data_IF_375273224328
#
_entry.id   IF_375273224328
#
_cell.length_a   1.000
_cell.length_b   1.000
_cell.length_c   1.000
_cell.angle_alpha   90.00
_cell.angle_beta   90.00
_cell.angle_gamma   90.00
#
_symmetry.space_group_name_H-M   'P 1'
#
loop_
_entity.id
_entity.type
_entity.pdbx_description
1 polymer ?
#
# COMPACT_ATOMS: atom_id res chain seq x y z
N UNK A 1 27.70 10.32 -29.06
CA UNK A 1 26.39 11.50 -28.97
C UNK A 1 25.54 11.48 -30.46
N UNK A 2 25.73 11.06 -31.62
CA UNK A 2 24.39 11.07 -32.53
C UNK A 2 23.16 10.10 -32.26
N UNK A 3 23.45 9.10 -31.86
CA UNK A 3 22.22 8.13 -31.53
C UNK A 3 21.16 8.84 -30.34
N UNK A 4 21.59 9.29 -29.51
CA UNK A 4 20.56 10.39 -28.58
C UNK A 4 20.46 11.99 -29.13
N UNK A 5 20.92 12.43 -30.08
CA UNK A 5 20.30 13.57 -31.07
C UNK A 5 19.02 12.85 -31.88
N UNK A 6 19.22 11.80 -32.44
CA UNK A 6 18.54 10.79 -33.60
C UNK A 6 17.27 10.37 -32.48
N UNK A 7 17.55 9.73 -31.47
CA UNK A 7 16.47 9.79 -30.42
C UNK A 7 15.65 10.74 -30.15
N UNK A 8 16.36 12.46 -29.94
CA UNK A 8 15.03 13.09 -29.04
C UNK A 8 14.84 14.08 -30.78
N UNK A 9 15.36 13.58 -32.17
CA UNK A 9 14.71 14.41 -33.18
C UNK A 9 13.57 13.61 -33.15
N UNK A 10 13.51 12.36 -33.56
CA UNK A 10 12.53 11.32 -33.33
C UNK A 10 11.19 11.48 -32.45
N UNK A 11 11.47 11.45 -30.63
CA UNK A 11 10.96 11.98 -29.74
C UNK A 11 10.51 12.83 -29.93
N UNK A 12 10.73 14.32 -30.20
CA UNK A 12 9.83 15.53 -31.16
C UNK A 12 9.14 15.15 -32.08
N UNK A 13 9.66 14.66 -32.97
CA UNK A 13 8.61 14.07 -34.20
C UNK A 13 7.22 13.41 -34.08
N UNK A 14 7.99 12.89 -33.14
CA UNK A 14 6.64 11.86 -32.74
C UNK A 14 5.51 12.36 -31.49
N UNK A 15 6.04 13.62 -30.54
CA UNK A 15 5.34 14.77 -30.14
C UNK A 15 4.22 15.29 -31.47
N UNK A 16 4.80 16.02 -32.08
CA UNK A 16 4.26 17.39 -33.28
C UNK A 16 3.51 15.84 -33.89
N UNK A 17 3.57 14.48 -34.04
CA UNK A 17 2.37 14.46 -34.80
C UNK A 17 1.20 14.11 -34.28
N UNK A 18 1.22 13.21 -32.85
CA UNK A 18 0.11 12.76 -31.47
C UNK A 18 -1.03 14.28 -31.39
N UNK A 19 -1.35 14.82 -32.44
CA UNK A 19 -2.26 16.17 -31.77
C UNK A 19 -3.68 16.12 -32.08
N UNK A 20 -4.18 14.62 -32.47
CA UNK A 20 -5.47 14.24 -32.86
C UNK A 20 -5.84 14.50 -31.15
N UNK A 21 -7.28 14.77 -31.27
CA UNK A 21 -8.33 14.68 -30.21
C UNK A 21 -8.38 13.38 -29.49
N UNK A 22 -8.34 12.71 -30.41
CA UNK A 22 -8.54 11.31 -30.07
C UNK A 22 -7.44 10.74 -29.14
N UNK A 23 -6.49 11.05 -29.02
CA UNK A 23 -5.46 11.11 -27.78
C UNK A 23 -5.52 11.52 -26.93
N UNK A 24 -6.98 12.57 -26.26
CA UNK A 24 -7.32 12.64 -25.05
C UNK A 24 -8.31 11.23 -24.53
N UNK A 25 -8.65 11.00 -25.08
CA UNK A 25 -9.57 10.02 -24.78
C UNK A 25 -8.73 8.92 -24.03
N UNK A 26 -7.27 8.64 -24.68
CA UNK A 26 -6.78 7.80 -24.10
C UNK A 26 -6.09 8.16 -22.64
N UNK A 27 -5.44 9.04 -22.40
CA UNK A 27 -5.71 9.47 -21.21
C UNK A 27 -6.65 8.72 -19.83
N UNK A 28 -7.78 9.47 -19.52
CA UNK A 28 -8.88 9.07 -18.76
C UNK A 28 -9.05 7.47 -18.98
N UNK A 29 -9.21 7.01 -20.21
CA UNK A 29 -8.99 5.32 -20.36
C UNK A 29 -7.92 4.52 -19.95
N UNK A 30 -6.96 5.17 -20.14
CA UNK A 30 -5.48 4.60 -19.21
C UNK A 30 -5.60 4.62 -18.03
N UNK A 31 -5.92 6.27 -17.08
CA UNK A 31 -6.12 6.25 -15.89
C UNK A 31 -7.47 5.53 -15.26
N UNK A 32 -8.33 4.96 -16.00
CA UNK A 32 -9.05 4.28 -15.15
C UNK A 32 -8.64 2.70 -15.24
N UNK A 33 -7.96 2.24 -16.67
CA UNK A 33 -7.30 1.06 -16.66
C UNK A 33 -6.28 0.62 -15.31
N UNK A 34 -5.30 1.81 -14.95
CA UNK A 34 -4.23 1.38 -14.25
C UNK A 34 -4.74 1.38 -13.18
N UNK A 35 -5.84 2.20 -12.71
CA UNK A 35 -6.59 1.71 -11.03
C UNK A 35 -7.12 0.99 -10.98
N UNK A 36 -8.15 0.58 -11.69
CA UNK A 36 -8.76 -0.86 -11.58
C UNK A 36 -8.11 -1.94 -11.68
N UNK A 37 -6.70 -2.19 -12.50
CA UNK A 37 -5.79 -3.16 -12.64
C UNK A 37 -5.33 -3.37 -11.08
N UNK A 38 -5.02 -1.97 -10.68
CA UNK A 38 -4.21 -1.73 -9.17
C UNK A 38 -5.05 -2.27 -7.85
N UNK A 39 -6.59 -1.63 -8.02
CA UNK A 39 -7.44 -2.26 -7.21
C UNK A 39 -7.57 -3.98 -7.31
N UNK A 40 -7.55 -4.57 -8.59
CA UNK A 40 -7.62 -5.79 -8.12
C UNK A 40 -6.64 -6.54 -7.94
N UNK A 41 -5.08 -6.35 -8.37
CA UNK A 41 -4.06 -7.14 -8.13
C UNK A 41 -3.92 -6.85 -6.35
N UNK A 42 -4.01 -5.53 -5.79
CA UNK A 42 -3.99 -5.11 -4.29
C UNK A 42 -4.90 -6.39 -3.77
N UNK A 43 -6.74 -6.03 -3.58
CA UNK A 43 -7.01 -6.63 -3.41
C UNK A 43 -6.55 -8.45 -3.67
N UNK A 44 -6.53 -9.01 -4.56
CA UNK A 44 -5.81 -10.21 -4.58
C UNK A 44 -4.37 -10.66 -4.02
N UNK A 45 -3.51 -9.63 -3.75
CA UNK A 45 -2.22 -9.68 -2.45
C UNK A 45 -3.22 -9.81 -1.02
N UNK A 46 -3.90 -8.62 -0.39
CA UNK A 46 -4.88 -8.58 0.35
C UNK A 46 -5.80 -10.14 0.72
N UNK A 47 -6.61 -10.43 0.21
CA UNK A 47 -7.07 -11.77 0.05
C UNK A 47 -6.05 -13.10 0.36
N UNK A 48 -4.80 -13.17 -0.26
CA UNK A 48 -3.48 -14.11 0.13
C UNK A 48 -3.47 -13.81 1.24
N UNK A 49 -3.30 -12.47 1.32
CA UNK A 49 -2.27 -12.27 3.19
C UNK A 49 -3.62 -12.43 3.92
N UNK A 50 -4.90 -12.15 3.93
CA UNK A 50 -5.92 -12.56 5.07
C UNK A 50 -5.88 -14.17 5.25
N UNK A 51 -5.68 -14.66 4.37
CA UNK A 51 -5.52 -16.40 4.36
C UNK A 51 -4.81 -17.12 4.73
N UNK A 52 -3.37 -16.13 5.55
CA UNK A 52 -2.45 -16.50 6.48
C UNK A 52 -2.93 -16.17 7.70
N UNK A 53 -4.11 -15.30 8.00
CA UNK A 53 -3.85 -15.24 9.69
C UNK A 53 -5.18 -16.33 10.46
N UNK A 54 -4.47 -17.05 11.53
CA UNK A 54 -5.60 -17.76 12.43
C UNK A 54 -7.00 -16.89 12.88
N UNK A 55 -7.68 -18.10 12.69
CA UNK A 55 -9.22 -17.42 12.93
C UNK A 55 -9.21 -16.78 14.14
N UNK A 56 -8.26 -17.79 15.08
CA UNK A 56 -7.78 -16.61 16.69
C UNK A 56 -7.43 -15.51 16.80
N UNK A 57 -6.77 -14.80 15.69
CA UNK A 57 -6.32 -13.55 15.74
C UNK A 57 -7.39 -12.46 16.28
N UNK A 58 -7.18 -11.91 17.36
CA UNK A 58 -7.94 -10.84 18.12
C UNK A 58 -7.40 -8.99 17.24
N UNK A 59 -6.05 -9.44 16.65
CA UNK A 59 -5.70 -8.14 15.31
C UNK A 59 -4.79 -8.51 14.65
N UNK A 60 -4.62 -7.98 13.07
CA UNK A 60 -3.75 -7.81 12.25
C UNK A 60 -3.74 -7.09 11.52
N UNK A 61 -2.40 -6.82 11.07
CA UNK A 61 -2.30 -6.15 10.05
C UNK A 61 -0.88 -5.88 9.54
N UNK A 62 -0.73 -5.54 7.74
CA UNK A 62 0.60 -5.38 7.18
C UNK A 62 1.09 -4.04 8.16
N UNK A 63 2.51 -4.45 8.12
CA UNK A 63 3.42 -3.21 8.60
C UNK A 63 3.47 -2.06 7.27
N UNK A 64 3.77 -0.90 7.66
CA UNK A 64 3.81 0.13 7.21
C UNK A 64 4.68 -0.30 5.38
N UNK A 65 5.90 -0.73 5.99
CA UNK A 65 7.00 -0.88 4.89
C UNK A 65 6.18 -2.64 4.07
N UNK A 66 5.66 -3.49 4.35
CA UNK A 66 4.72 -4.19 3.46
C UNK A 66 3.55 -4.04 2.90
N UNK A 67 2.84 -2.55 3.29
CA UNK A 67 2.02 -2.18 2.78
C UNK A 67 2.41 -1.18 1.48
N UNK A 68 3.70 -0.05 1.52
CA UNK A 68 4.14 0.33 0.79
C UNK A 68 4.76 -0.82 -0.34
N UNK A 69 5.65 -1.69 -0.16
CA UNK A 69 5.93 -2.65 -1.38
C UNK A 69 4.73 -3.31 -1.60
N UNK A 70 3.79 -3.24 -1.28
CA UNK A 70 2.66 -4.44 -1.79
C UNK A 70 2.30 -3.39 -2.93
N UNK A 71 1.43 -1.96 -2.52
CA UNK A 71 0.41 -0.94 -3.14
C UNK A 71 1.44 -0.39 -4.10
N UNK A 72 2.79 -0.14 -3.88
CA UNK A 72 3.84 0.52 -5.22
C UNK A 72 4.59 -0.23 -6.30
N UNK A 73 4.43 -1.31 -5.56
CA UNK A 73 4.81 -2.69 -6.81
C UNK A 73 4.10 -2.78 -7.84
N UNK A 74 2.63 -2.88 -7.22
CA UNK A 74 1.64 -3.44 -8.08
C UNK A 74 1.26 -2.14 -8.97
N UNK A 75 1.65 -0.79 -8.88
CA UNK A 75 1.45 0.21 -10.04
C UNK A 75 2.15 -0.31 -11.34
N UNK A 76 3.59 -0.90 -11.03
CA UNK A 76 4.20 -0.81 -12.40
C UNK A 76 3.65 -1.78 -13.34
N UNK A 77 3.34 -2.81 -13.05
CA UNK A 77 2.49 -3.95 -13.96
C UNK A 77 1.00 -2.93 -14.49
N UNK A 78 0.51 -2.19 -13.62
CA UNK A 78 -1.05 -2.04 -13.75
C UNK A 78 -0.77 -0.39 -14.93
N UNK A 79 0.55 -0.06 -14.79
CA UNK A 79 0.69 0.74 -15.66
C UNK A 79 0.85 0.08 -18.02
N UNK A 80 0.84 -0.79 -17.17
CA UNK A 80 1.42 -2.07 -18.64
C UNK A 80 -0.40 -2.02 -19.29
N UNK A 81 -0.95 -2.22 -18.40
CA UNK A 81 -2.47 -3.32 -18.20
C UNK A 81 -3.41 -2.17 -19.00
N UNK A 82 -3.19 -0.61 -17.89
CA UNK A 82 -3.94 0.10 -17.74
C UNK A 82 -3.98 0.88 -19.56
N UNK A 83 -2.98 0.72 -19.54
CA UNK A 83 -2.18 1.77 -21.46
C UNK A 83 -2.63 0.29 -22.59
N UNK A 84 -2.57 -0.93 -22.18
CA UNK A 84 -3.41 -1.66 -23.13
C UNK A 84 -4.85 -1.79 -23.94
N UNK A 85 -5.14 -2.08 -22.08
CA UNK A 85 -6.98 -1.45 -21.77
C UNK A 85 -7.14 -0.35 -23.04
N UNK A 86 -6.39 0.83 -22.40
CA UNK A 86 -7.05 1.97 -23.20
C UNK A 86 -6.79 2.21 -24.73
N UNK A 87 -5.81 1.27 -25.43
CA UNK A 87 -5.65 1.23 -26.84
C UNK A 87 -7.08 0.23 -27.24
N UNK A 88 -7.06 -1.23 -26.48
CA UNK A 88 -8.01 -1.79 -26.79
C UNK A 88 -9.35 -1.32 -27.47
N UNK A 89 -9.50 -0.29 -26.39
CA UNK A 89 -10.91 0.58 -26.68
C UNK A 89 -10.75 1.20 -27.19
N UNK A 90 -9.86 1.84 -27.94
CA UNK A 90 -9.71 3.09 -28.66
C UNK A 90 -9.72 2.54 -29.75
N UNK A 91 -9.52 1.28 -29.92
CA UNK A 91 -9.48 0.42 -31.66
C UNK A 91 -10.76 -0.52 -31.67
N UNK A 92 -11.44 0.07 -30.32
CA UNK A 92 -12.83 -0.95 -30.83
C UNK A 92 -13.96 0.50 -31.58
N UNK A 93 -13.63 1.58 -31.12
CA UNK A 93 -14.15 2.95 -31.71
C UNK A 93 -13.63 3.84 -33.10
N UNK A 94 -14.24 2.82 -34.01
CA UNK A 94 -13.82 3.17 -35.62
C UNK A 94 -13.26 4.40 -36.19
N UNK A 95 -14.07 5.52 -35.75
CA UNK A 95 -13.39 6.48 -35.96
C UNK A 95 -11.82 6.90 -35.97
N UNK A 96 -11.55 6.67 -34.21
CA UNK A 96 -10.53 6.54 -33.59
C UNK A 96 -9.38 5.77 -33.90
N UNK A 97 -9.42 4.73 -34.31
CA UNK A 97 -8.92 3.51 -35.47
C UNK A 97 -8.47 4.17 -36.34
N UNK A 98 -9.17 4.39 -37.31
CA UNK A 98 -8.77 5.08 -38.44
C UNK A 98 -7.72 6.47 -38.11
N UNK A 99 -8.07 7.01 -37.49
CA UNK A 99 -7.39 8.35 -37.19
C UNK A 99 -5.39 7.58 -36.72
N UNK A 100 -5.71 6.67 -35.81
CA UNK A 100 -4.28 6.27 -35.45
C UNK A 100 -4.15 5.00 -36.78
N UNK A 101 -4.60 4.70 -37.82
CA UNK A 101 -4.20 4.15 -38.73
C UNK A 101 -3.45 5.06 -39.74
N UNK A 102 -3.87 6.27 -39.78
CA UNK A 102 -3.66 7.29 -40.57
C UNK A 102 -2.33 8.20 -40.36
N UNK A 103 -2.21 8.24 -39.06
CA UNK A 103 -0.65 8.88 -38.13
C UNK A 103 0.14 7.74 -38.16
N UNK A 104 0.06 6.41 -38.34
CA UNK A 104 0.88 5.53 -38.45
C UNK A 104 1.48 5.22 -39.62
N UNK A 105 0.60 5.61 -40.64
CA UNK A 105 1.05 5.69 -42.16
C UNK A 105 2.25 6.34 -42.30
N UNK A 106 3.81 5.68 -43.18
CA UNK A 106 4.72 6.71 -43.64
C UNK A 106 5.69 6.48 -42.45
N UNK A 107 5.72 5.37 -41.16
CA UNK A 107 6.70 5.41 -40.22
C UNK A 107 6.44 3.73 -39.96
N UNK A 108 8.29 3.28 -39.97
CA UNK A 108 8.31 2.34 -39.20
C UNK A 108 8.26 2.15 -37.86
N UNK A 109 7.66 1.20 -37.40
CA UNK A 109 7.11 0.72 -35.86
C UNK A 109 6.16 1.11 -35.26
N UNK A 110 5.43 1.82 -35.68
CA UNK A 110 4.02 2.67 -35.59
C UNK A 110 2.60 1.94 -35.41
N UNK A 111 2.84 0.73 -35.71
CA UNK A 111 1.61 -0.11 -35.93
C UNK A 111 1.06 -0.46 -34.52
N UNK A 112 -0.06 -0.61 -34.73
CA UNK A 112 -1.18 -0.96 -33.18
C UNK A 112 -0.89 -2.51 -32.84
N UNK A 113 -0.30 -3.19 -33.79
CA UNK A 113 0.37 -4.71 -33.41
C UNK A 113 1.46 -4.52 -32.54
N UNK A 114 2.55 -4.18 -33.01
CA UNK A 114 3.61 -3.95 -32.63
C UNK A 114 3.55 -2.36 -31.21
N UNK A 115 3.37 -1.53 -31.11
CA UNK A 115 2.46 -0.92 -29.79
C UNK A 115 2.01 -2.46 -28.84
N UNK A 116 1.20 -2.93 -29.17
CA UNK A 116 0.69 -3.91 -27.92
C UNK A 116 1.58 -4.78 -27.44
N UNK A 117 2.47 -5.27 -28.58
CA UNK A 117 3.43 -6.39 -28.90
C UNK A 117 4.62 -5.78 -27.26
N UNK A 118 4.56 -4.07 -27.57
CA UNK A 118 5.75 -3.48 -26.98
C UNK A 118 4.89 -3.58 -25.18
N UNK A 119 3.92 -3.07 -25.12
CA UNK A 119 3.11 -2.58 -24.15
C UNK A 119 3.08 -4.22 -23.34
N UNK A 120 2.99 -5.66 -23.55
CA UNK A 120 2.65 -6.84 -23.62
C UNK A 120 3.94 -6.96 -23.31
N UNK A 121 5.04 -6.94 -23.88
CA UNK A 121 6.39 -7.17 -22.99
C UNK A 121 6.80 -6.52 -21.75
N UNK A 122 6.32 -5.04 -22.21
CA UNK A 122 6.32 -4.46 -20.62
C UNK A 122 6.15 -4.75 -19.75
N UNK A 123 4.67 -4.97 -19.57
CA UNK A 123 3.72 -5.63 -18.89
C UNK A 123 4.18 -7.04 -18.39
N UNK A 124 4.46 -7.86 -19.12
CA UNK A 124 5.45 -9.05 -18.69
C UNK A 124 6.90 -8.75 -17.69
N UNK A 125 7.57 -8.14 -18.19
CA UNK A 125 8.29 -7.77 -17.69
C UNK A 125 8.72 -7.11 -16.04
N UNK A 126 7.49 -6.14 -15.87
CA UNK A 126 7.18 -5.15 -15.15
C UNK A 126 6.38 -6.18 -13.66
N UNK A 127 5.38 -6.85 -14.47
CA UNK A 127 4.63 -8.23 -13.66
C UNK A 127 6.06 -9.16 -13.17
N UNK A 128 6.76 -9.57 -13.54
CA UNK A 128 8.08 -10.95 -13.38
C UNK A 128 8.81 -10.43 -12.20
N UNK A 129 9.06 -8.88 -12.46
CA UNK A 129 9.75 -7.83 -11.57
C UNK A 129 9.00 -7.51 -10.27
N UNK A 130 8.21 -7.11 -10.27
CA UNK A 130 7.48 -6.30 -9.11
C UNK A 130 6.47 -6.88 -8.61
N UNK A 131 5.65 -8.33 -9.21
CA UNK A 131 5.21 -8.82 -8.72
C UNK A 131 5.47 -9.88 -6.86
N UNK A 132 6.64 -10.68 -7.43
CA UNK A 132 7.62 -10.93 -5.88
C UNK A 132 7.99 -9.83 -5.14
N UNK A 133 8.00 -8.62 -4.92
CA UNK A 133 8.34 -7.69 -4.30
C UNK A 133 7.24 -7.30 -3.80
N UNK A 134 5.86 -7.54 -4.44
CA UNK A 134 4.74 -6.42 -3.76
C UNK A 134 4.09 -8.07 -2.68
N UNK A 135 4.34 -8.94 -2.94
CA UNK A 135 4.20 -10.64 -2.13
C UNK A 135 4.97 -10.40 -1.31
N UNK A 136 6.34 -10.35 -1.27
CA UNK A 136 7.22 -10.07 -0.03
C UNK A 136 6.46 -8.91 0.69
N UNK A 137 6.10 -7.65 0.40
CA UNK A 137 5.19 -6.98 0.89
C UNK A 137 4.19 -7.11 1.59
N UNK A 138 3.36 -8.23 0.83
CA UNK A 138 2.08 -8.80 1.79
C UNK A 138 2.68 -10.00 2.94
N UNK A 139 3.73 -10.62 2.51
CA UNK A 139 4.12 -11.37 3.69
C UNK A 139 4.92 -10.46 4.79
N UNK A 140 4.91 -9.44 4.76
CA UNK A 140 5.53 -8.82 5.81
C UNK A 140 3.88 -8.01 7.17
N UNK A 141 3.82 -9.10 7.95
CA UNK A 141 2.70 -8.77 8.79
C UNK A 141 2.63 -9.03 9.97
N UNK A 142 1.65 -8.71 11.09
CA UNK A 142 1.90 -8.87 12.61
C UNK A 142 0.40 -9.64 12.81
N UNK A 143 0.13 -10.53 13.76
CA UNK A 143 -1.08 -10.65 14.44
C UNK A 143 -1.10 -10.31 15.93
N UNK A 144 -1.82 -10.39 16.67
CA UNK A 144 -2.09 -10.40 18.06
C UNK A 144 -3.16 -12.00 18.58
N UNK A 145 -2.84 -12.30 19.33
CA UNK A 145 -3.33 -13.59 19.97
C UNK A 145 -3.89 -13.88 21.08
N UNK A 146 -3.84 -14.58 22.50
CA UNK A 146 -3.50 -15.10 23.25
C UNK A 146 -2.23 -15.28 23.94
N UNK A 147 -1.27 -15.74 23.16
CA UNK A 147 -0.23 -16.66 23.08
C UNK A 147 0.58 -15.05 23.14
N UNK A 148 0.39 -14.36 21.91
CA UNK A 148 1.30 -13.30 22.09
C UNK A 148 1.25 -12.37 20.56
N UNK A 149 2.11 -12.08 20.42
CA UNK A 149 2.23 -11.53 18.73
C UNK A 149 3.06 -12.18 17.68
N UNK A 150 2.47 -12.09 16.66
CA UNK A 150 3.22 -13.22 15.49
C UNK A 150 3.83 -12.02 14.96
N UNK A 151 5.27 -12.16 14.23
CA UNK A 151 5.65 -11.02 13.17
C UNK A 151 6.52 -11.76 12.71
N UNK A 152 6.35 -11.42 10.98
CA UNK A 152 6.36 -11.92 10.01
C UNK A 152 7.71 -10.85 9.11
N UNK A 153 9.07 -10.68 9.44
CA UNK A 153 9.61 -9.99 8.82
C UNK A 153 9.68 -10.01 7.13
N UNK A 154 10.10 -8.84 6.32
CA UNK A 154 10.12 -8.88 4.56
C UNK A 154 10.85 -10.11 4.54
N UNK A 155 12.14 -10.82 5.17
CA UNK A 155 13.00 -11.81 5.06
C UNK A 155 13.21 -12.92 5.55
N UNK A 156 12.30 -13.17 6.28
CA UNK A 156 11.69 -14.56 7.17
C UNK A 156 11.43 -15.43 6.38
N UNK A 157 10.92 -16.26 6.86
CA UNK A 157 10.33 -17.42 5.58
C UNK A 157 9.25 -18.14 6.77
N UNK A 158 9.88 -18.05 8.43
CA UNK A 158 8.36 -18.30 9.38
C UNK A 158 8.55 -17.26 10.29
N UNK A 159 7.39 -17.55 10.53
CA UNK A 159 6.73 -15.93 11.72
C UNK A 159 7.39 -16.24 13.36
N UNK A 160 8.20 -15.03 13.91
CA UNK A 160 8.57 -14.95 14.73
C UNK A 160 7.47 -14.53 15.90
N UNK A 161 7.26 -15.70 17.12
CA UNK A 161 6.21 -15.29 18.14
C UNK A 161 7.08 -14.37 19.20
N UNK A 162 6.45 -13.65 19.45
CA UNK A 162 6.79 -12.18 20.83
C UNK A 162 5.29 -12.62 21.92
N UNK A 163 5.91 -13.61 22.94
CA UNK A 163 5.00 -13.80 23.85
C UNK A 163 4.75 -12.52 24.69
N UNK A 164 3.71 -12.50 25.76
CA UNK A 164 3.67 -11.08 26.24
C UNK A 164 5.04 -10.90 27.26
N UNK A 165 5.60 -11.58 27.73
CA UNK A 165 6.30 -11.46 28.76
C UNK A 165 7.90 -10.94 28.11
N UNK A 166 8.39 -10.64 26.22
CA UNK A 166 8.61 -10.77 26.10
C UNK A 166 8.84 -8.95 25.47
N UNK A 167 7.64 -8.14 26.34
CA UNK A 167 7.06 -6.78 26.24
C UNK A 167 7.79 -5.90 27.04
N UNK A 168 8.66 -5.13 26.66
CA UNK A 168 10.06 -4.72 27.47
C UNK A 168 9.16 -3.03 27.40
N UNK A 169 8.70 -2.44 26.28
CA UNK A 169 8.20 -1.09 26.72
C UNK A 169 7.19 -0.77 25.64
N UNK A 170 5.98 -0.22 26.33
CA UNK A 170 4.75 0.57 25.73
C UNK A 170 5.14 1.73 25.53
N UNK A 171 5.10 2.45 23.90
CA UNK A 171 5.42 3.73 23.89
C UNK A 171 4.11 4.12 23.13
N UNK A 172 3.28 5.27 23.67
CA UNK A 172 2.16 5.73 23.36
C UNK A 172 1.93 6.93 22.86
N UNK A 173 1.83 7.24 21.71
CA UNK A 173 2.13 8.80 21.06
C UNK A 173 0.51 9.05 20.38
N UNK A 174 0.35 10.40 21.03
CA UNK A 174 -1.02 10.85 20.34
C UNK A 174 0.11 12.86 20.01
N UNK A 175 0.17 12.97 19.15
CA UNK A 175 0.59 14.54 19.14
C UNK A 175 0.31 15.05 17.76
N UNK A 176 0.46 16.23 16.79
CA UNK A 176 -0.24 16.52 15.87
C UNK A 176 1.56 17.50 15.52
N UNK A 177 1.63 17.35 14.12
CA UNK A 177 2.51 18.10 13.37
C UNK A 177 2.32 18.80 12.25
N UNK A 178 1.95 19.43 11.71
CA UNK A 178 1.81 20.73 10.49
C UNK A 178 0.49 20.14 10.48
N UNK A 179 -0.05 19.41 9.24
CA UNK A 179 -1.54 19.13 9.19
C UNK A 179 -1.95 17.37 9.56
N UNK A 180 -1.03 17.04 9.96
CA UNK A 180 -0.99 15.50 10.05
C UNK A 180 -1.15 15.41 11.89
N UNK A 181 -2.45 14.32 12.08
CA UNK A 181 -2.19 13.52 14.03
C UNK A 181 -1.23 12.24 13.44
N UNK A 182 -0.45 11.95 14.53
CA UNK A 182 0.46 10.68 14.84
C UNK A 182 -0.12 9.97 15.87
N UNK A 183 -0.81 9.03 15.80
CA UNK A 183 -1.22 8.34 16.93
C UNK A 183 -0.77 6.73 16.77
N UNK A 184 0.16 6.02 17.67
CA UNK A 184 1.15 5.14 17.72
C UNK A 184 1.00 4.36 19.02
N UNK A 185 1.12 2.89 18.76
CA UNK A 185 0.79 2.83 20.11
C UNK A 185 2.34 1.37 19.61
N UNK A 186 3.09 1.37 20.58
CA UNK A 186 4.35 0.72 19.64
C UNK A 186 4.60 -0.25 21.03
N UNK A 187 4.51 -1.55 20.80
CA UNK A 187 5.36 -2.74 21.50
C UNK A 187 6.31 -2.17 20.77
N UNK A 188 7.46 -2.54 22.65
CA UNK A 188 8.63 -2.69 21.82
C UNK A 188 9.56 -3.67 22.71
N UNK A 189 9.85 -4.89 21.90
CA UNK A 189 9.82 -6.27 21.98
C UNK A 189 11.55 -6.05 23.05
N UNK A 190 12.25 -7.45 23.82
CA UNK A 190 12.91 -7.64 24.37
C UNK A 190 14.32 -7.48 23.43
N UNK A 191 14.22 -7.79 22.06
CA UNK A 191 15.01 -7.67 21.00
C UNK A 191 15.53 -6.61 20.40
N UNK A 192 14.29 -5.55 20.92
CA UNK A 192 14.29 -3.89 20.54
C UNK A 192 13.50 -3.43 19.16
N UNK A 193 12.74 -4.67 18.75
CA UNK A 193 11.83 -4.85 17.74
C UNK A 193 10.86 -3.80 18.04
N UNK A 194 9.91 -2.80 17.57
CA UNK A 194 9.21 -2.19 17.40
C UNK A 194 7.74 -2.53 16.68
N UNK A 195 6.44 -2.76 17.18
CA UNK A 195 5.35 -3.10 16.19
C UNK A 195 4.83 -2.40 16.98
N UNK A 196 4.02 -1.47 15.88
CA UNK A 196 3.05 -0.58 15.72
C UNK A 196 1.40 -1.67 15.80
N UNK A 197 0.83 -1.57 16.73
CA UNK A 197 -0.84 -1.88 16.69
C UNK A 197 -1.96 -0.84 16.09
N UNK A 198 -1.16 0.55 16.13
CA UNK A 198 -2.17 1.51 15.47
C UNK A 198 -1.79 1.53 14.13
N UNK A 199 -1.13 0.79 13.64
CA UNK A 199 -0.36 1.22 11.63
C UNK A 199 -1.41 1.52 11.15
N UNK A 200 -3.05 0.42 11.17
CA UNK A 200 -4.21 0.70 10.63
C UNK A 200 -5.07 -0.41 10.19
N UNK A 201 -6.59 -0.57 10.38
CA UNK A 201 -6.83 0.77 10.90
C UNK A 201 -7.12 0.81 12.35
N UNK A 202 -7.34 1.56 13.09
CA UNK A 202 -7.33 2.73 14.03
C UNK A 202 -8.26 2.14 14.98
N UNK A 203 -9.75 1.91 14.52
CA UNK A 203 -10.58 1.38 15.03
C UNK A 203 -10.61 -0.33 15.32
N UNK A 204 -10.16 -0.94 14.36
CA UNK A 204 -9.89 -2.39 14.74
C UNK A 204 -9.14 -2.64 16.23
N UNK A 205 -7.61 -1.63 16.52
CA UNK A 205 -6.92 -1.67 17.51
C UNK A 205 -7.76 -1.38 18.38
N UNK A 206 -9.04 -0.78 18.53
CA UNK A 206 -9.70 0.12 19.70
C UNK A 206 -10.52 -0.84 20.18
N UNK A 207 -11.31 -1.30 18.97
CA UNK A 207 -12.05 -2.89 19.19
C UNK A 207 -11.39 -3.77 19.92
N UNK A 208 -9.99 -4.08 19.44
CA UNK A 208 -9.27 -5.13 20.02
C UNK A 208 -8.64 -4.88 21.42
N UNK A 209 -8.58 -3.72 22.07
CA UNK A 209 -7.49 -3.19 23.14
C UNK A 209 -8.04 -3.96 24.68
N UNK A 210 -9.42 -4.01 24.71
CA UNK A 210 -9.94 -4.31 25.99
C UNK A 210 -9.39 -5.73 26.45
N UNK A 211 -9.27 -6.74 24.91
CA UNK A 211 -8.97 -8.13 25.06
C UNK A 211 -6.90 -7.73 25.20
N UNK A 212 -6.69 -7.20 24.87
CA UNK A 212 -5.17 -7.02 24.37
C UNK A 212 -4.60 -6.50 25.99
N UNK A 213 -5.14 -5.46 26.26
CA UNK A 213 -4.96 -5.27 27.83
C UNK A 213 -4.65 -6.44 28.58
N UNK A 214 -6.07 -7.22 29.04
CA UNK A 214 -5.98 -8.64 30.01
C UNK A 214 -4.78 -9.13 30.02
N UNK A 215 -4.24 -9.50 28.79
CA UNK A 215 -2.60 -9.84 28.73
C UNK A 215 -1.26 -9.07 29.45
N UNK A 216 -1.43 -7.41 28.87
CA UNK A 216 -0.39 -6.33 29.29
C UNK A 216 -0.63 -6.01 30.94
N UNK A 217 -2.01 -6.56 31.35
CA UNK A 217 -2.05 -5.99 33.01
C UNK A 217 -1.15 -7.53 33.87
N UNK A 218 -0.91 -8.11 33.51
CA UNK A 218 -0.34 -9.58 33.91
C UNK A 218 1.33 -9.75 33.43
N UNK A 219 1.81 -8.24 32.82
CA UNK A 219 2.76 -8.70 33.17
C UNK A 219 3.51 -8.05 33.76
N UNK A 220 4.84 -8.13 34.73
CA UNK A 220 4.97 -6.75 35.70
C UNK A 220 6.33 -6.06 35.89
N UNK A 221 6.66 -6.08 35.04
CA UNK A 221 7.93 -5.24 34.34
C UNK A 221 7.80 -4.40 33.04
N UNK A 222 6.64 -4.09 32.51
CA UNK A 222 6.53 -3.60 31.19
C UNK A 222 7.18 -1.99 31.71
N UNK A 223 7.67 -1.25 31.02
CA UNK A 223 8.13 0.00 31.26
C UNK A 223 6.67 1.06 30.06
N UNK A 224 6.21 2.06 30.42
CA UNK A 224 5.58 3.42 29.85
C UNK A 224 5.96 4.24 29.43
N UNK A 225 6.59 4.55 27.86
CA UNK A 225 6.56 5.86 27.54
C UNK A 225 5.36 6.95 27.08
N UNK A 226 5.28 7.80 27.55
CA UNK A 226 3.60 8.61 26.85
C UNK A 226 4.52 9.99 26.25
N UNK A 227 3.62 10.02 25.26
CA UNK A 227 3.79 11.39 24.53
C UNK A 227 2.32 11.86 24.25
N UNK A 228 1.19 12.52 24.92
CA UNK A 228 -0.15 12.75 24.13
C UNK A 228 0.34 14.44 24.53
N UNK A 229 -0.24 15.27 23.07
CA UNK A 229 -0.14 16.52 23.72
C UNK A 229 -1.54 17.17 23.42
N UNK A 230 -1.74 18.25 24.09
CA UNK A 230 -3.14 19.01 23.97
C UNK A 230 -3.66 18.77 22.56
N UNK A 231 -2.82 19.60 21.08
CA UNK A 231 -2.71 19.88 19.83
C UNK A 231 -3.33 18.28 19.01
N UNK A 232 -2.84 17.72 19.60
CA UNK A 232 -2.68 16.04 18.97
C UNK A 232 -4.06 15.57 19.42
N UNK A 233 -4.57 15.38 20.96
CA UNK A 233 -5.86 15.16 21.59
C UNK A 233 -6.89 16.11 20.51
N UNK A 234 -6.89 17.33 20.30
CA UNK A 234 -7.63 18.33 19.55
C UNK A 234 -7.92 18.17 18.42
N UNK A 235 -7.30 17.38 17.44
CA UNK A 235 -7.08 17.00 15.98
C UNK A 235 -7.63 16.01 16.30
N UNK A 236 -7.36 14.68 17.19
CA UNK A 236 -8.22 13.42 17.26
C UNK A 236 -9.33 13.72 17.19
N UNK A 237 -10.19 14.45 17.79
CA UNK A 237 -11.61 14.96 17.74
C UNK A 237 -12.25 15.87 17.19
N UNK A 238 -10.93 16.44 15.69
CA UNK A 238 -11.34 16.80 14.78
C UNK A 238 -11.65 16.09 13.46
N UNK A 239 -10.68 14.56 13.73
CA UNK A 239 -10.76 13.64 13.12
C UNK A 239 -12.02 12.52 12.96
N UNK A 240 -11.75 12.33 13.90
CA UNK A 240 -12.81 11.15 14.30
C UNK A 240 -14.22 11.50 15.01
N UNK A 241 -15.21 10.75 14.91
CA UNK A 241 -16.36 11.17 15.60
C UNK A 241 -16.00 11.44 17.51
N UNK A 242 -16.55 11.91 17.61
CA UNK A 242 -16.48 12.52 19.53
C UNK A 242 -16.55 10.93 19.93
N UNK A 243 -17.22 10.21 19.41
CA UNK A 243 -17.29 8.75 20.78
C UNK A 243 -16.05 7.68 20.24
N UNK A 244 -15.57 7.89 19.01
CA UNK A 244 -14.85 7.43 18.73
C UNK A 244 -12.74 7.80 19.09
N UNK A 245 -12.84 9.05 19.26
CA UNK A 245 -12.15 9.77 19.64
C UNK A 245 -11.67 9.45 21.10
N UNK A 246 -13.06 9.28 21.99
CA UNK A 246 -12.89 9.14 23.16
C UNK A 246 -12.46 8.17 23.32
N UNK A 247 -13.12 6.84 22.75
CA UNK A 247 -12.59 5.39 23.14
C UNK A 247 -10.96 5.66 22.62
N UNK A 248 -10.39 6.09 21.72
CA UNK A 248 -9.11 5.87 21.24
C UNK A 248 -8.16 6.34 22.65
N UNK A 249 -8.47 7.58 22.80
CA UNK A 249 -7.75 8.72 23.71
C UNK A 249 -8.16 7.87 25.56
N UNK A 250 -8.76 7.11 25.53
CA UNK A 250 -9.11 6.16 27.25
C UNK A 250 -8.03 5.45 26.56
N UNK A 251 -7.58 4.29 25.59
CA UNK A 251 -6.46 3.36 25.64
C UNK A 251 -5.72 4.03 25.78
N UNK A 252 -5.37 5.18 25.05
CA UNK A 252 -3.91 5.71 24.84
C UNK A 252 -3.73 6.21 26.27
N UNK A 253 -4.41 7.02 27.27
CA UNK A 253 -4.45 7.25 28.43
C UNK A 253 -4.23 6.21 29.25
N UNK A 254 -4.99 4.98 29.39
CA UNK A 254 -4.56 3.85 30.42
C UNK A 254 -3.23 3.78 30.55
N UNK A 255 -3.20 4.15 31.94
CA UNK A 255 -2.11 3.29 33.01
C UNK A 255 -2.70 1.62 33.09
N UNK A 256 -2.05 0.84 32.13
CA UNK A 256 -1.76 -0.45 32.74
C UNK A 256 -0.95 -0.58 34.09
N UNK A 257 -1.57 -0.96 35.27
CA UNK A 257 -0.80 -0.97 36.52
C UNK A 257 -0.77 -2.23 36.62
#
# INVERSE_FOLDING_TARGET
MKKIDEFYREARQRAKRRKSRWNLILIPLSITGVFASTFLLAKLLINIQSSMFPAKAILFSSTRVGKILMFVSVLFPSFGIGMIFANLIAWLISPARRTFEQEAKGYKNTSFKKSIKQLVIFTFCTFFIFMPVALLGSLNYFYVTEEGIYYNPLFSLSEKLYRWQDIKEIHTRCFAERKNLHLNYKLVMSDGRKIDLMEEPQLNFVRAYPRIKLFLDKQPNIRYWRNITERGVSRLYKRYKTEDARKILRVLQNKVR
#
